data_IF_971207948190
#
_entry.id   IF_971207948190
#
_cell.length_a   1.000
_cell.length_b   1.000
_cell.length_c   1.000
_cell.angle_alpha   90.00
_cell.angle_beta   90.00
_cell.angle_gamma   90.00
#
_symmetry.space_group_name_H-M   'P 1'
#
loop_
_entity.id
_entity.type
_entity.pdbx_description
1 polymer ?
#
# COMPACT_ATOMS: atom_id res chain seq x y z
N UNK A 1 -16.99 16.35 0.60
CA UNK A 1 -16.35 14.65 1.18
C UNK A 1 -15.15 14.73 -0.09
N UNK A 2 -13.89 14.59 0.01
CA UNK A 2 -12.86 14.25 -0.71
C UNK A 2 -12.87 13.08 -1.24
N UNK A 3 -12.48 12.72 -2.78
CA UNK A 3 -12.51 11.71 -3.56
C UNK A 3 -10.80 11.08 -3.15
N UNK A 4 -10.39 10.32 -2.57
CA UNK A 4 -9.28 9.71 -2.61
C UNK A 4 -8.89 9.07 -4.34
N UNK A 5 -7.28 9.56 -4.22
CA UNK A 5 -6.94 9.24 -5.50
C UNK A 5 -5.59 7.98 -5.39
N UNK A 6 -5.46 6.92 -6.37
CA UNK A 6 -5.01 5.78 -6.44
C UNK A 6 -4.73 5.41 -7.73
N UNK A 7 -3.83 4.24 -7.85
CA UNK A 7 -3.22 3.56 -8.84
C UNK A 7 -4.63 2.33 -8.66
N UNK A 8 -5.30 2.20 -9.40
CA UNK A 8 -6.19 0.67 -9.75
C UNK A 8 -5.10 0.12 -10.66
N UNK A 9 -4.36 -0.54 -10.65
CA UNK A 9 -3.18 -1.21 -11.08
C UNK A 9 -4.10 -2.75 -11.90
N UNK A 10 -5.28 -3.06 -11.31
CA UNK A 10 -5.60 -4.29 -11.64
C UNK A 10 -6.73 -3.80 -13.11
N UNK A 11 -6.54 -2.64 -13.74
CA UNK A 11 -6.80 -1.79 -14.90
C UNK A 11 -5.68 -2.31 -15.38
N UNK A 12 -4.29 -2.08 -14.90
CA UNK A 12 -3.76 -2.35 -15.86
C UNK A 12 -2.81 -3.95 -16.13
N UNK A 13 -3.87 -4.93 -15.84
CA UNK A 13 -3.39 -6.14 -16.01
C UNK A 13 -3.10 -6.51 -17.08
N UNK A 14 -2.07 -7.51 -17.78
CA UNK A 14 -1.73 -8.37 -18.67
C UNK A 14 -0.52 -7.11 -18.99
N UNK A 15 -0.71 -6.00 -18.91
CA UNK A 15 0.49 -4.58 -19.22
C UNK A 15 0.72 -3.47 -18.34
N UNK A 16 1.04 -3.65 -17.42
CA UNK A 16 0.87 -2.61 -16.52
C UNK A 16 1.94 -1.24 -16.66
N UNK A 17 2.65 -1.49 -17.84
CA UNK A 17 3.79 -1.00 -18.36
C UNK A 17 2.91 0.61 -19.64
N UNK A 18 2.00 0.23 -19.98
CA UNK A 18 0.97 0.81 -20.89
C UNK A 18 -0.39 1.57 -19.84
N UNK A 19 0.44 1.25 -18.46
CA UNK A 19 -0.50 2.24 -17.49
C UNK A 19 -0.11 4.29 -17.92
N UNK A 20 -1.42 4.89 -17.91
CA UNK A 20 -1.48 6.53 -18.38
C UNK A 20 -0.46 6.79 -17.17
N UNK A 21 -0.25 6.56 -15.86
CA UNK A 21 0.32 6.86 -14.99
C UNK A 21 2.17 6.58 -15.47
N UNK A 22 2.39 6.02 -16.62
CA UNK A 22 4.08 6.07 -16.74
C UNK A 22 3.91 6.92 -18.00
N UNK A 23 2.94 8.10 -18.47
CA UNK A 23 3.76 9.27 -19.13
C UNK A 23 4.89 9.87 -19.26
N UNK A 24 5.40 10.23 -20.25
CA UNK A 24 6.33 11.24 -19.80
C UNK A 24 5.37 12.96 -20.24
N UNK A 25 4.17 12.73 -19.92
CA UNK A 25 3.46 14.29 -20.52
C UNK A 25 2.76 14.02 -19.30
N UNK A 26 2.02 13.38 -18.59
CA UNK A 26 1.28 14.08 -17.50
C UNK A 26 0.81 12.44 -16.70
N UNK A 27 1.97 11.99 -16.65
CA UNK A 27 2.11 10.43 -15.61
C UNK A 27 3.48 11.21 -14.79
N UNK A 28 4.03 9.99 -14.41
CA UNK A 28 5.34 10.32 -13.43
C UNK A 28 6.37 10.05 -14.15
N UNK A 29 6.43 9.91 -15.44
CA UNK A 29 7.54 9.12 -16.26
C UNK A 29 7.60 7.76 -16.41
N UNK A 30 8.56 7.09 -17.58
CA UNK A 30 8.78 5.13 -17.52
C UNK A 30 9.30 4.83 -16.70
N UNK A 31 10.34 3.94 -17.57
CA UNK A 31 11.32 2.85 -16.79
C UNK A 31 12.51 3.77 -17.36
N UNK A 32 13.48 3.58 -16.25
CA UNK A 32 15.09 4.43 -16.03
C UNK A 32 15.89 3.90 -16.92
N UNK A 33 16.70 4.24 -17.20
CA UNK A 33 17.94 3.95 -18.17
C UNK A 33 18.37 2.44 -18.26
N UNK A 34 19.15 1.98 -19.26
CA UNK A 34 19.24 0.86 -18.84
C UNK A 34 20.61 0.45 -17.71
N UNK A 35 21.44 1.31 -17.74
CA UNK A 35 22.66 1.33 -17.07
C UNK A 35 22.40 1.72 -15.36
N UNK A 36 21.91 3.14 -15.40
CA UNK A 36 21.63 3.57 -13.84
C UNK A 36 20.69 3.37 -13.52
N UNK A 37 19.55 3.00 -14.57
CA UNK A 37 18.04 3.13 -13.73
C UNK A 37 17.48 4.24 -13.44
N UNK A 38 18.29 5.28 -13.97
CA UNK A 38 17.84 6.60 -13.75
C UNK A 38 16.63 6.61 -14.44
N UNK A 39 15.34 7.97 -14.03
CA UNK A 39 14.91 8.49 -15.15
C UNK A 39 15.01 9.14 -15.87
N UNK A 40 15.13 9.10 -17.50
CA UNK A 40 15.73 10.42 -18.19
C UNK A 40 14.73 11.36 -18.13
N UNK A 41 13.68 10.79 -18.47
CA UNK A 41 12.87 12.00 -19.35
C UNK A 41 11.23 12.24 -18.53
N UNK A 42 10.06 12.60 -18.61
CA UNK A 42 9.40 12.82 -18.24
C UNK A 42 9.24 14.14 -16.65
N UNK A 43 7.99 14.10 -16.30
CA UNK A 43 8.02 15.61 -15.01
C UNK A 43 8.57 14.93 -13.83
N UNK A 44 9.37 13.78 -13.22
CA UNK A 44 10.49 13.55 -12.48
C UNK A 44 11.73 12.98 -12.85
N UNK A 45 12.32 13.50 -14.00
CA UNK A 45 13.78 13.31 -14.22
C UNK A 45 15.04 14.16 -13.91
N UNK A 46 14.09 15.33 -12.78
CA UNK A 46 14.90 16.05 -12.38
C UNK A 46 14.81 15.77 -11.59
N UNK A 47 14.25 15.37 -10.51
CA UNK A 47 14.02 14.47 -9.02
C UNK A 47 15.26 14.36 -8.48
N UNK A 48 15.58 14.18 -7.34
CA UNK A 48 16.91 14.15 -6.86
C UNK A 48 16.43 13.39 -5.32
N UNK A 49 16.14 12.36 -4.92
CA UNK A 49 15.93 11.70 -3.60
C UNK A 49 17.48 11.88 -2.94
N UNK A 50 16.87 12.01 -1.57
CA UNK A 50 18.19 12.67 -0.54
C UNK A 50 18.55 11.40 -0.11
N UNK A 51 17.70 10.12 0.12
CA UNK A 51 17.97 9.12 1.16
C UNK A 51 18.19 7.78 0.10
N UNK A 52 19.27 6.89 0.37
CA UNK A 52 20.20 6.95 1.45
C UNK A 52 21.22 8.47 1.75
N UNK A 53 21.15 8.71 0.03
CA UNK A 53 22.07 9.85 -0.65
C UNK A 53 21.82 10.62 -1.14
N UNK A 54 22.20 11.38 -1.61
CA UNK A 54 21.64 12.31 -3.00
C UNK A 54 22.10 11.21 -4.49
N UNK A 55 20.86 11.18 -5.60
CA UNK A 55 20.95 9.89 -6.30
C UNK A 55 19.78 10.98 -7.35
N UNK A 56 19.44 10.27 -8.45
CA UNK A 56 18.86 10.24 -9.60
C UNK A 56 17.62 9.77 -9.13
N UNK A 57 16.31 9.99 -9.59
CA UNK A 57 15.19 8.67 -9.26
C UNK A 57 15.19 7.73 -10.25
N UNK A 58 15.14 6.46 -9.65
CA UNK A 58 15.83 5.24 -9.92
C UNK A 58 14.58 4.14 -10.31
N UNK A 59 14.18 4.01 -11.64
CA UNK A 59 13.44 2.77 -11.69
C UNK A 59 13.48 1.64 -12.61
N UNK A 60 13.15 0.41 -12.69
CA UNK A 60 13.93 -0.60 -13.36
C UNK A 60 12.76 -1.81 -13.72
N UNK A 61 11.76 -1.13 -14.37
CA UNK A 61 10.82 -2.17 -14.83
C UNK A 61 10.90 -3.70 -15.44
N UNK A 62 10.73 -4.66 -14.33
CA UNK A 62 11.08 -6.22 -14.43
C UNK A 62 9.74 -6.26 -15.26
N UNK A 63 10.00 -7.31 -16.46
CA UNK A 63 9.42 -8.28 -16.96
C UNK A 63 8.27 -8.77 -16.21
N UNK A 64 7.03 -7.72 -16.70
CA UNK A 64 5.45 -8.34 -15.54
C UNK A 64 6.05 -7.50 -14.27
N UNK A 65 6.16 -6.15 -14.19
CA UNK A 65 5.23 -5.72 -13.24
C UNK A 65 4.14 -6.61 -12.58
N UNK A 66 4.22 -7.58 -11.46
CA UNK A 66 3.19 -8.68 -11.41
C UNK A 66 1.56 -7.86 -11.49
N UNK A 67 1.56 -6.77 -11.45
CA UNK A 67 0.26 -6.36 -11.41
C UNK A 67 -0.62 -7.09 -12.88
N UNK A 68 0.23 -7.55 -13.67
CA UNK A 68 -0.19 -8.30 -15.02
C UNK A 68 -1.00 -10.13 -14.27
N UNK A 69 -0.97 -9.93 -13.08
CA UNK A 69 -1.76 -10.98 -12.86
C UNK A 69 -2.55 -10.92 -11.76
N UNK A 70 -2.63 -9.50 -11.48
CA UNK A 70 -3.65 -8.68 -9.77
C UNK A 70 -4.87 -8.54 -11.05
N UNK A 71 -5.49 -9.17 -11.49
CA UNK A 71 -6.96 -8.64 -12.19
C UNK A 71 -7.62 -8.32 -11.11
N UNK A 72 -8.82 -7.72 -11.96
CA UNK A 72 -10.40 -7.74 -10.84
C UNK A 72 -10.56 -8.71 -9.84
N UNK A 73 -10.39 -9.56 -10.50
CA UNK A 73 -11.41 -10.97 -9.88
C UNK A 73 -10.07 -11.80 -8.97
N UNK A 74 -8.99 -11.86 -9.19
CA UNK A 74 -8.60 -12.35 -8.26
C UNK A 74 -7.91 -10.99 -7.17
N UNK A 75 -7.94 -10.10 -7.40
CA UNK A 75 -8.06 -9.41 -6.10
C UNK A 75 -9.78 -9.03 -5.34
N UNK A 76 -11.04 -9.30 -6.03
CA UNK A 76 -12.16 -9.63 -5.23
C UNK A 76 -12.18 -10.84 -4.27
N UNK A 77 -11.11 -11.80 -5.10
CA UNK A 77 -11.45 -13.20 -4.83
C UNK A 77 -10.61 -13.33 -3.20
N UNK A 78 -9.37 -12.43 -3.31
CA UNK A 78 -8.56 -11.99 -1.76
C UNK A 78 -9.05 -11.42 -0.78
N UNK A 79 -10.00 -10.57 -1.15
CA UNK A 79 -10.64 -9.49 -0.37
C UNK A 79 -12.14 -10.87 0.15
N UNK A 80 -12.49 -11.17 -0.58
CA UNK A 80 -13.58 -12.05 -0.59
C UNK A 80 -13.60 -13.22 0.77
N UNK A 81 -12.57 -13.87 0.44
CA UNK A 81 -11.65 -15.01 0.96
C UNK A 81 -11.45 -15.23 2.29
N UNK A 82 -10.78 -13.98 2.90
CA UNK A 82 -9.84 -13.55 3.63
C UNK A 82 -11.13 -13.38 5.19
N UNK A 83 -11.29 -14.49 6.15
CA UNK A 83 -12.11 -14.25 7.39
C UNK A 83 -11.42 -13.11 8.27
N UNK A 84 -10.59 -13.18 8.37
CA UNK A 84 -9.66 -12.50 9.56
C UNK A 84 -8.94 -11.36 8.93
N UNK A 85 -8.78 -10.73 9.92
CA UNK A 85 -7.71 -8.76 9.59
C UNK A 85 -5.83 -9.89 8.77
N UNK A 86 -5.77 -11.19 9.81
CA UNK A 86 -4.69 -11.95 9.75
C UNK A 86 -4.72 -12.27 8.26
N UNK A 87 -5.69 -12.90 7.82
CA UNK A 87 -5.70 -13.50 6.23
C UNK A 87 -5.47 -12.88 5.46
N UNK A 88 -6.59 -11.31 5.20
CA UNK A 88 -6.32 -10.23 4.62
C UNK A 88 -4.82 -9.42 4.27
N UNK A 89 -4.31 -9.16 5.68
CA UNK A 89 -3.45 -8.60 5.28
C UNK A 89 -1.81 -9.37 4.88
N UNK A 90 -1.70 -10.57 5.58
CA UNK A 90 -0.97 -11.41 5.05
C UNK A 90 -0.84 -11.77 3.03
N UNK A 91 -2.22 -11.70 3.13
CA UNK A 91 -2.37 -12.21 1.54
C UNK A 91 -2.19 -10.78 0.74
N UNK A 92 -2.90 -9.17 1.17
CA UNK A 92 -2.13 -8.40 0.65
C UNK A 92 -1.16 -8.04 0.76
N UNK A 93 -0.28 -8.02 1.90
CA UNK A 93 1.14 -7.67 1.95
C UNK A 93 2.03 -8.06 1.02
N UNK A 94 2.12 -9.93 1.11
CA UNK A 94 2.46 -11.07 0.35
C UNK A 94 2.34 -11.38 -1.26
N UNK A 95 1.06 -10.63 -1.41
CA UNK A 95 0.47 -10.86 -2.99
C UNK A 95 0.96 -9.49 -3.14
N UNK A 96 -0.16 -8.42 -4.09
CA UNK A 96 0.12 -6.87 -4.70
C UNK A 96 0.99 -6.32 -4.42
N UNK A 97 1.08 -6.23 -3.05
CA UNK A 97 1.75 -5.23 -2.08
C UNK A 97 3.57 -5.34 -2.35
N UNK A 98 3.51 -6.48 -2.41
CA UNK A 98 5.36 -7.00 -2.47
C UNK A 98 5.10 -6.80 -3.63
N UNK A 99 4.52 -7.33 -4.69
CA UNK A 99 4.79 -7.83 -6.24
C UNK A 99 4.57 -6.52 -7.20
N UNK A 100 3.79 -5.55 -6.68
CA UNK A 100 4.45 -4.16 -7.08
C UNK A 100 5.11 -3.58 -7.17
N UNK A 101 5.79 -3.20 -5.82
CA UNK A 101 7.30 -2.82 -5.61
C UNK A 101 8.48 -3.50 -6.10
N UNK A 102 8.52 -4.78 -6.38
CA UNK A 102 9.50 -5.54 -6.88
C UNK A 102 9.55 -4.99 -8.35
N UNK A 103 8.24 -5.00 -9.02
CA UNK A 103 8.00 -4.77 -10.62
C UNK A 103 8.11 -3.91 -11.40
N UNK A 104 8.35 -2.37 -10.27
CA UNK A 104 8.53 -1.18 -10.48
C UNK A 104 10.16 -1.20 -10.54
N UNK A 105 10.71 -1.89 -9.62
CA UNK A 105 11.76 -2.02 -9.23
C UNK A 105 12.86 -0.53 -8.92
N UNK A 106 14.19 -0.45 -8.87
CA UNK A 106 14.24 1.08 -8.48
C UNK A 106 14.39 1.32 -7.05
N UNK A 107 13.37 2.74 -6.79
CA UNK A 107 13.49 2.82 -5.06
C UNK A 107 12.44 1.97 -4.72
N UNK A 108 11.47 1.32 -5.29
CA UNK A 108 10.35 0.94 -4.74
C UNK A 108 10.42 -0.81 -3.89
N UNK A 109 11.42 -1.55 -4.65
CA UNK A 109 11.77 -2.77 -3.61
C UNK A 109 12.69 -2.41 -2.27
N UNK A 110 13.01 -1.10 -1.86
CA UNK A 110 14.18 -0.66 -0.91
C UNK A 110 13.04 0.07 -0.12
N UNK A 111 14.02 0.14 1.24
CA UNK A 111 13.87 1.11 2.42
C UNK A 111 13.39 2.59 2.11
N UNK A 112 13.66 3.42 0.98
CA UNK A 112 13.72 4.20 0.42
C UNK A 112 12.29 4.64 -0.68
N UNK A 113 11.12 3.38 -1.03
CA UNK A 113 10.30 3.23 -1.79
C UNK A 113 9.79 4.65 -1.74
N UNK A 114 9.47 5.29 -0.79
CA UNK A 114 8.88 6.51 -0.82
C UNK A 114 9.40 7.68 -1.89
N UNK A 115 10.93 7.63 -1.85
CA UNK A 115 11.68 8.34 -3.01
C UNK A 115 11.02 8.82 -4.30
N UNK A 116 10.21 7.25 -4.71
CA UNK A 116 9.05 7.70 -5.80
C UNK A 116 7.72 7.61 -5.33
N UNK A 117 6.99 9.29 -6.32
CA UNK A 117 6.15 9.33 -5.92
C UNK A 117 5.08 8.50 -6.15
N UNK A 118 5.30 8.11 -7.41
CA UNK A 118 4.15 6.58 -7.45
C UNK A 118 3.84 5.80 -5.83
N UNK A 119 4.35 5.63 -4.98
CA UNK A 119 4.82 4.75 -3.96
C UNK A 119 2.86 5.21 -3.17
N UNK A 120 2.79 6.73 -2.85
CA UNK A 120 1.35 7.11 -2.74
C UNK A 120 0.45 6.51 -3.11
N UNK A 121 0.26 6.75 -4.70
CA UNK A 121 -0.98 6.28 -5.18
C UNK A 121 -0.81 4.31 -5.49
N UNK A 122 -0.10 3.84 -5.44
CA UNK A 122 0.22 2.61 -4.77
C UNK A 122 -0.44 2.18 -3.41
N UNK A 123 0.11 2.98 -2.31
CA UNK A 123 -0.55 2.64 -1.00
C UNK A 123 -1.74 3.38 -0.95
N UNK A 124 -2.15 4.14 -1.57
CA UNK A 124 -3.46 4.31 -1.70
C UNK A 124 -4.66 3.65 -2.48
N UNK A 125 -3.51 2.52 -3.24
CA UNK A 125 -4.58 1.39 -3.62
C UNK A 125 -4.90 0.13 -2.66
N UNK A 126 -3.52 -0.07 -1.95
CA UNK A 126 -3.52 -0.51 -0.69
C UNK A 126 -4.69 -0.08 0.25
N UNK A 127 -4.68 0.91 0.84
CA UNK A 127 -5.86 1.25 1.41
C UNK A 127 -7.29 1.16 1.07
N UNK A 128 -6.87 1.85 0.25
CA UNK A 128 -8.76 1.01 -1.01
C UNK A 128 -9.28 -0.41 -0.69
N UNK A 129 -8.09 -1.28 -0.85
CA UNK A 129 -8.47 -2.43 -0.60
C UNK A 129 -8.44 -3.01 1.04
N UNK A 130 -8.12 -2.46 1.72
CA UNK A 130 -8.37 -2.85 2.85
C UNK A 130 -9.03 -1.89 3.46
N UNK A 131 -10.06 -0.81 3.05
CA UNK A 131 -11.22 0.11 3.06
C UNK A 131 -13.01 -1.15 2.32
N UNK A 132 -12.70 -1.55 1.26
CA UNK A 132 -13.21 -2.76 0.62
C UNK A 132 -13.38 -3.71 1.73
N UNK A 133 -11.94 -4.29 2.16
CA UNK A 133 -12.49 -5.42 3.22
C UNK A 133 -13.46 -5.07 4.18
N UNK A 134 -13.02 -4.02 4.86
CA UNK A 134 -13.82 -3.76 6.30
C UNK A 134 -15.17 -3.40 5.78
N UNK A 135 -15.66 -2.88 4.71
CA UNK A 135 -16.80 -2.34 3.88
C UNK A 135 -17.64 -3.67 3.86
N UNK A 136 -17.12 -5.08 3.49
CA UNK A 136 -18.44 -6.16 3.55
C UNK A 136 -18.52 -6.71 4.58
N UNK A 137 -18.14 -6.27 6.27
CA UNK A 137 -19.40 -6.17 7.29
C UNK A 137 -18.54 -5.07 8.08
N UNK A 138 -19.30 -4.21 8.08
CA UNK A 138 -19.09 -2.59 8.11
C UNK A 138 -19.06 -3.26 10.11
N UNK A 139 -20.75 -3.52 10.49
CA UNK A 139 -20.44 -4.28 12.17
C UNK A 139 -19.30 -5.21 12.63
N UNK A 140 -18.05 -5.21 11.95
CA UNK A 140 -17.49 -6.87 12.68
C UNK A 140 -15.63 -5.77 12.56
N UNK A 141 -15.56 -5.33 10.78
CA UNK A 141 -14.17 -5.25 10.55
C UNK A 141 -13.70 -4.09 10.55
N UNK A 142 -14.05 -3.19 11.03
CA UNK A 142 -13.90 -1.41 10.91
C UNK A 142 -12.74 -1.59 12.40
N UNK A 143 -13.03 -2.67 13.50
CA UNK A 143 -12.24 -2.47 14.74
C UNK A 143 -11.15 -3.98 14.38
N UNK A 144 -11.39 -4.61 13.32
CA UNK A 144 -10.60 -5.69 13.07
C UNK A 144 -9.02 -5.47 13.11
N UNK A 145 -8.12 -5.81 14.29
CA UNK A 145 -6.19 -5.50 14.29
C UNK A 145 -5.96 -6.83 14.87
N UNK A 146 -4.86 -7.21 14.60
CA UNK A 146 -3.76 -8.20 14.94
C UNK A 146 -2.68 -7.49 14.97
N UNK A 147 -1.59 -8.72 16.07
CA UNK A 147 -0.61 -8.43 16.74
C UNK A 147 0.31 -9.52 14.87
N UNK A 148 1.55 -8.87 15.00
CA UNK A 148 2.69 -9.72 14.44
C UNK A 148 2.46 -10.86 14.82
N UNK A 149 3.20 -12.03 14.35
CA UNK A 149 3.07 -13.54 14.63
C UNK A 149 3.92 -13.42 15.37
N UNK A 150 5.63 -12.98 15.07
CA UNK A 150 6.53 -12.75 15.83
C UNK A 150 6.06 -12.34 17.26
N UNK A 151 5.25 -11.41 17.57
CA UNK A 151 4.70 -10.62 18.76
C UNK A 151 4.53 -11.75 19.90
N UNK A 152 2.62 -12.70 18.80
CA UNK A 152 2.31 -13.53 19.34
C UNK A 152 3.04 -14.70 20.16
N UNK A 153 4.07 -15.16 19.46
CA UNK A 153 5.63 -15.91 20.05
C UNK A 153 6.12 -15.89 20.84
N UNK A 154 6.23 -14.55 21.44
CA UNK A 154 6.94 -13.92 22.49
C UNK A 154 5.90 -13.26 23.68
N UNK A 155 5.13 -13.35 23.39
CA UNK A 155 3.76 -13.09 25.01
C UNK A 155 3.01 -14.75 25.14
N UNK A 156 3.96 -15.43 26.03
CA UNK A 156 3.17 -16.56 26.56
C UNK A 156 2.00 -16.23 27.69
N UNK A 157 1.28 -15.35 27.57
CA UNK A 157 0.11 -15.15 28.55
C UNK A 157 -1.14 -14.31 27.92
N UNK A 158 -1.99 -15.30 28.49
CA UNK A 158 -3.45 -14.98 28.44
C UNK A 158 -4.16 -15.24 27.44
N UNK A 159 -4.95 -16.74 27.57
CA UNK A 159 -6.58 -16.53 26.44
C UNK A 159 -7.02 -15.96 27.29
N UNK A 160 -7.84 -14.30 26.25
CA UNK A 160 -8.71 -13.91 26.85
C UNK A 160 -9.54 -13.41 25.34
N UNK A 161 -11.02 -14.33 25.63
CA UNK A 161 -11.74 -14.22 24.56
C UNK A 161 -12.35 -12.34 24.68
N UNK A 162 -11.83 -11.24 23.66
CA UNK A 162 -11.89 -10.81 23.33
C UNK A 162 -11.28 -10.71 21.80
N UNK A 163 -12.24 -10.24 20.70
CA UNK A 163 -11.99 -9.85 19.77
C UNK A 163 -10.81 -8.56 19.17
N UNK A 164 -9.61 -9.57 19.35
CA UNK A 164 -8.29 -8.86 19.03
C UNK A 164 -7.35 -10.08 19.28
N UNK A 165 -6.01 -10.19 18.50
CA UNK A 165 -5.23 -11.20 18.85
C UNK A 165 -4.65 -10.62 19.90
N UNK A 166 -3.94 -11.31 21.18
CA UNK A 166 -3.40 -10.85 21.84
C UNK A 166 -2.15 -10.63 22.06
N UNK A 167 -2.02 -8.82 22.51
CA UNK A 167 -1.04 -8.16 22.84
C UNK A 167 -0.84 -6.89 21.80
N UNK A 168 -2.25 -6.52 20.82
CA UNK A 168 -2.27 -5.05 20.57
C UNK A 168 -3.67 -4.16 21.07
N UNK A 169 -3.74 -3.06 20.99
CA UNK A 169 -4.52 -2.47 21.18
C UNK A 169 -5.09 -1.27 20.18
N UNK A 170 -6.12 -1.20 20.25
CA UNK A 170 -6.98 -0.01 19.36
C UNK A 170 -6.39 1.54 19.89
N UNK A 171 -6.15 1.77 21.42
CA UNK A 171 -5.36 2.35 22.30
C UNK A 171 -3.70 3.08 22.05
N UNK A 172 -3.20 1.76 21.19
CA UNK A 172 -1.74 1.77 20.69
C UNK A 172 -1.22 3.16 19.97
N UNK A 173 -0.38 3.71 20.46
CA UNK A 173 0.35 4.70 20.06
C UNK A 173 0.80 4.67 18.55
N UNK A 174 0.03 4.82 17.55
CA UNK A 174 0.75 5.37 16.14
C UNK A 174 1.63 6.28 15.72
N UNK A 175 2.85 5.65 15.73
CA UNK A 175 4.60 6.97 16.14
C UNK A 175 4.17 7.35 14.92
N UNK A 176 4.30 8.60 13.89
CA UNK A 176 4.35 9.26 13.20
C UNK A 176 5.99 9.96 12.70
N UNK A 177 6.95 9.80 13.91
CA UNK A 177 8.00 9.60 13.87
C UNK A 177 8.45 11.13 13.89
N UNK A 178 7.96 12.35 13.81
CA UNK A 178 7.90 13.62 13.21
C UNK A 178 7.53 14.25 11.87
N UNK A 179 6.78 13.16 11.24
CA UNK A 179 5.59 13.82 9.97
C UNK A 179 4.59 14.38 10.58
N UNK A 180 4.17 14.38 12.02
CA UNK A 180 3.20 14.77 12.55
C UNK A 180 2.79 14.41 14.04
N UNK A 181 1.92 14.78 14.66
CA UNK A 181 1.77 14.44 16.24
C UNK A 181 1.20 12.55 16.21
N UNK A 182 1.84 11.92 17.58
CA UNK A 182 1.18 10.59 17.10
C UNK A 182 -0.43 10.34 17.71
N UNK A 183 -0.84 9.56 16.95
CA UNK A 183 -2.22 9.24 17.12
C UNK A 183 -2.61 8.37 17.71
N UNK A 184 -3.65 7.87 17.76
CA UNK A 184 -4.09 6.52 18.16
C UNK A 184 -4.04 5.74 16.78
N UNK A 185 -3.92 4.25 17.39
CA UNK A 185 -4.79 3.18 16.08
C UNK A 185 -5.96 3.17 15.65
N UNK A 186 -7.25 3.85 16.83
CA UNK A 186 -8.54 3.66 16.41
C UNK A 186 -8.79 5.01 15.47
N UNK A 187 -7.75 6.13 15.27
CA UNK A 187 -8.01 7.16 14.72
C UNK A 187 -7.90 7.47 13.20
N UNK A 188 -7.53 6.61 13.05
CA UNK A 188 -7.20 5.82 11.68
C UNK A 188 -8.14 4.64 11.07
N UNK A 189 -8.58 3.54 11.96
CA UNK A 189 -9.03 2.65 11.78
C UNK A 189 -10.67 2.92 10.37
N UNK A 190 -10.81 3.88 10.34
CA UNK A 190 -12.08 5.01 9.52
C UNK A 190 -11.35 5.65 8.57
N UNK A 191 -11.87 5.88 7.20
CA UNK A 191 -11.90 6.82 6.59
C UNK A 191 -12.48 7.81 7.01
N UNK A 192 -13.37 7.71 7.64
CA UNK A 192 -14.40 9.12 8.19
C UNK A 192 -14.42 8.83 9.60
N UNK A 193 -13.45 9.51 10.15
CA UNK A 193 -12.93 10.09 11.28
C UNK A 193 -13.37 11.80 11.69
N UNK A 194 -13.03 12.88 12.87
CA UNK A 194 -12.59 13.70 12.80
C UNK A 194 -11.09 14.03 12.10
N UNK A 195 -10.44 13.27 12.48
CA UNK A 195 -9.04 13.14 11.15
C UNK A 195 -8.80 12.93 9.81
N UNK A 196 -9.90 12.33 9.35
CA UNK A 196 -9.80 11.61 8.28
C UNK A 196 -11.16 11.73 7.64
N UNK A 197 -10.65 12.44 6.19
CA UNK A 197 -12.33 12.49 5.51
C UNK A 197 -12.54 12.11 4.13
N UNK A 198 -12.02 11.09 3.90
CA UNK A 198 -12.21 11.14 2.28
C UNK A 198 -12.85 9.55 2.22
N UNK A 199 -13.65 9.34 0.93
CA UNK A 199 -14.13 8.10 0.37
C UNK A 199 -13.33 7.35 -0.46
N UNK A 200 -13.45 6.09 -0.80
CA UNK A 200 -12.87 5.38 -2.00
C UNK A 200 -14.22 5.96 -2.77
N UNK A 201 -14.38 6.08 -4.56
CA UNK A 201 -15.55 5.53 -4.75
C UNK A 201 -16.09 4.41 -5.24
N UNK A 202 -16.84 4.47 -5.30
CA UNK A 202 -18.09 2.67 -5.23
C UNK A 202 -17.69 2.36 -6.83
N UNK A 203 -17.21 1.22 -7.03
CA UNK A 203 -17.35 0.66 -8.55
C UNK A 203 -18.39 0.08 -8.78
#
# INVERSE_FOLDING_TARGET
MNKARYWDWTLDAGNATKSPLWSNESGFGGNGSSVEHCLEDGPLASMRPKYPEPHCLRRNFQFDIQAAHFTTPVIDDLISSAKTYHEFRRGLESGPHKWIHLGIGGEMPTPGSTNDPIFFLHHAQIDRLWWKWQHRKPNGRLRDYDALEEDLKNNSKSESSDSGASGVSLNDPLKLYGIGEDIKVEDVMSTETPLLCYKYPAA
#
